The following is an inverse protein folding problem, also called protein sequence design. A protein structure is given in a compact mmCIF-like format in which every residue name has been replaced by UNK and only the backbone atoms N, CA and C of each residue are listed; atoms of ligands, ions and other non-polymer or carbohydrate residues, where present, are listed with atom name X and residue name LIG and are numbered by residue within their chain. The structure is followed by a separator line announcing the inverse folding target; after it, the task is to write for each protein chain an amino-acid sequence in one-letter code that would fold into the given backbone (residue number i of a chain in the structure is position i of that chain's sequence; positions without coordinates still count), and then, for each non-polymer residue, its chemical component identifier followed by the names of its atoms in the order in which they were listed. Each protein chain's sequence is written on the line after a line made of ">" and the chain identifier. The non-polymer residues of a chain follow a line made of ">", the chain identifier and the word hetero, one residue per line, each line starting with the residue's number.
data_IF_101939515863
#
_entry.id   IF_101939515863
#
_cell.length_a   1.000
_cell.length_b   1.000
_cell.length_c   1.000
_cell.angle_alpha   90.00
_cell.angle_beta   90.00
_cell.angle_gamma   90.00
#
_symmetry.space_group_name_H-M   'P 1'
#
loop_
_entity.id
_entity.type
_entity.pdbx_description
1 polymer ?
#
# COMPACT_ATOMS: atom_id res chain seq x y z
N UNK A 1 52.69 6.31 -25.24
CA UNK A 1 51.85 6.30 -24.12
C UNK A 1 50.99 7.41 -24.33
N UNK A 2 49.60 7.22 -24.24
CA UNK A 2 49.16 8.10 -24.24
C UNK A 2 47.28 7.71 -23.93
N UNK A 3 46.61 7.46 -23.26
CA UNK A 3 45.55 6.36 -22.86
C UNK A 3 44.21 7.96 -22.97
N UNK A 4 43.27 7.37 -23.78
CA UNK A 4 42.17 7.60 -23.66
C UNK A 4 41.02 7.69 -22.65
N UNK A 5 40.84 8.95 -22.29
CA UNK A 5 39.43 8.40 -20.95
C UNK A 5 38.33 8.30 -21.95
N UNK A 6 37.96 7.32 -21.15
CA UNK A 6 36.85 6.26 -21.46
C UNK A 6 35.50 7.30 -21.14
N UNK A 7 34.19 7.25 -21.84
CA UNK A 7 33.09 8.12 -21.27
C UNK A 7 32.50 7.93 -20.08
N UNK A 8 32.04 8.90 -19.68
CA UNK A 8 31.29 8.98 -18.31
C UNK A 8 29.97 8.72 -18.32
N UNK A 9 29.73 7.42 -18.22
CA UNK A 9 27.96 6.99 -18.27
C UNK A 9 27.56 7.49 -16.98
N UNK A 10 26.27 8.68 -17.50
CA UNK A 10 25.36 8.93 -16.51
C UNK A 10 25.06 7.80 -15.36
N UNK A 11 24.97 8.24 -14.25
CA UNK A 11 24.07 7.29 -12.77
C UNK A 11 23.74 8.50 -12.24
N UNK A 12 22.79 9.43 -12.82
CA UNK A 12 22.13 10.48 -11.93
C UNK A 12 20.87 10.18 -11.71
N UNK A 13 20.47 9.32 -12.31
CA UNK A 13 19.00 8.68 -12.27
C UNK A 13 18.92 8.34 -11.31
N UNK A 14 19.31 7.09 -10.29
CA UNK A 14 18.88 5.99 -9.68
C UNK A 14 19.48 6.13 -8.25
N UNK A 15 20.08 6.86 -8.02
CA UNK A 15 20.22 7.44 -6.27
C UNK A 15 19.32 8.40 -5.85
N UNK A 16 18.66 9.47 -6.42
CA UNK A 16 17.61 10.02 -5.76
C UNK A 16 16.61 9.17 -5.06
N UNK A 17 16.31 8.25 -5.61
CA UNK A 17 14.78 7.18 -5.19
C UNK A 17 15.52 6.62 -4.00
N UNK A 18 16.69 6.42 -3.81
CA UNK A 18 16.93 5.20 -2.31
C UNK A 18 17.30 6.55 -1.38
N UNK A 19 17.40 7.94 -1.64
CA UNK A 19 17.59 9.05 -0.74
C UNK A 19 16.37 9.14 0.18
N UNK A 20 14.91 9.05 -0.83
CA UNK A 20 14.04 9.16 -0.07
C UNK A 20 13.17 7.91 0.24
N UNK A 21 12.74 6.53 -0.40
CA UNK A 21 12.78 5.39 0.06
C UNK A 21 13.57 4.47 0.27
N UNK A 22 13.85 3.38 0.89
CA UNK A 22 14.63 2.14 0.69
C UNK A 22 14.41 1.12 -0.24
N UNK A 23 14.66 0.50 -1.14
CA UNK A 23 14.84 -0.13 -1.80
C UNK A 23 13.37 -1.12 -1.23
N UNK A 24 13.63 -1.64 0.24
CA UNK A 24 12.87 -2.67 0.72
C UNK A 24 11.17 -1.94 0.68
N UNK A 25 11.06 -0.40 0.97
CA UNK A 25 9.66 0.12 1.36
C UNK A 25 9.09 -0.04 -0.42
N UNK A 26 10.39 0.40 -0.91
CA UNK A 26 9.37 0.20 -2.79
C UNK A 26 9.29 -0.92 -3.15
N UNK A 27 9.62 -2.09 -2.37
CA UNK A 27 9.21 -3.63 -2.77
C UNK A 27 8.05 -3.59 -2.38
N UNK A 28 7.66 -2.82 -0.75
CA UNK A 28 6.84 -3.32 0.13
C UNK A 28 5.74 -2.79 -0.80
N UNK A 29 5.72 -1.18 -1.51
CA UNK A 29 4.56 -0.77 -2.15
C UNK A 29 4.13 -1.84 -3.51
N UNK A 30 5.10 -2.09 -4.44
CA UNK A 30 5.09 -2.92 -5.32
C UNK A 30 4.14 -3.81 -5.00
N UNK A 31 4.19 -4.36 -4.28
CA UNK A 31 3.81 -6.15 -3.77
C UNK A 31 2.43 -5.89 -3.35
N UNK A 32 2.03 -5.07 -2.67
CA UNK A 32 1.09 -4.65 -1.73
C UNK A 32 0.05 -3.72 -2.53
N UNK A 33 0.01 -2.73 -3.36
CA UNK A 33 -0.78 -1.72 -4.29
C UNK A 33 -0.74 -2.06 -5.56
N UNK A 34 -1.79 -2.12 -5.82
CA UNK A 34 -2.79 -3.02 -7.14
C UNK A 34 -3.22 -1.70 -8.32
N UNK A 35 -3.70 -0.51 -7.75
CA UNK A 35 -4.28 0.64 -8.10
C UNK A 35 -3.45 1.63 -8.50
N UNK A 36 -3.50 2.01 -9.21
CA UNK A 36 -2.73 3.96 -9.76
C UNK A 36 -3.32 4.71 -8.38
N UNK A 37 -4.52 4.84 -8.36
CA UNK A 37 -4.90 5.57 -7.07
C UNK A 37 -4.40 5.34 -5.69
N UNK A 38 -4.20 3.31 -5.61
CA UNK A 38 -3.36 3.46 -4.23
C UNK A 38 -2.38 3.48 -4.14
N UNK A 39 -1.76 3.37 -5.26
CA UNK A 39 -0.26 3.96 -5.50
C UNK A 39 -0.32 5.59 -4.97
N UNK A 40 -0.83 6.34 -5.45
CA UNK A 40 -1.28 7.61 -5.09
C UNK A 40 -1.49 8.12 -3.35
N UNK A 41 -2.07 7.31 -2.75
CA UNK A 41 -2.46 7.32 -1.22
C UNK A 41 -1.56 7.05 -0.99
N UNK A 42 -1.11 5.95 -0.90
CA UNK A 42 -0.41 5.01 0.29
C UNK A 42 1.38 5.99 0.15
N UNK A 43 2.16 6.07 -0.99
CA UNK A 43 2.60 7.48 -1.24
C UNK A 43 2.49 8.41 -0.61
N UNK A 44 1.90 9.29 -0.63
CA UNK A 44 1.25 10.49 -0.10
C UNK A 44 1.14 10.25 1.86
N UNK A 45 0.47 8.87 2.24
CA UNK A 45 0.60 8.92 3.34
C UNK A 45 1.83 8.79 3.79
N UNK A 46 2.65 7.61 3.03
CA UNK A 46 4.25 7.31 3.31
C UNK A 46 4.90 8.79 3.46
N UNK A 47 4.89 9.64 2.60
CA UNK A 47 5.70 10.77 2.39
C UNK A 47 5.15 11.96 4.02
N UNK A 48 4.45 11.86 4.17
CA UNK A 48 3.66 12.62 4.90
C UNK A 48 4.12 12.26 6.47
N UNK A 49 3.93 10.77 6.76
CA UNK A 49 4.61 10.21 8.10
C UNK A 49 5.77 10.23 7.95
N UNK A 50 6.60 10.10 6.83
CA UNK A 50 8.41 10.42 7.12
C UNK A 50 8.48 11.99 7.59
N UNK A 51 7.94 12.67 6.65
CA UNK A 51 7.93 13.90 7.48
C UNK A 51 7.58 14.34 9.08
N UNK A 52 6.41 14.13 8.93
CA UNK A 52 6.05 14.00 10.57
C UNK A 52 7.39 13.36 11.73
N UNK A 53 7.53 12.20 11.46
CA UNK A 53 8.66 11.49 11.89
C UNK A 53 10.16 11.90 12.14
N UNK A 54 10.36 12.36 10.96
CA UNK A 54 11.76 13.31 10.16
C UNK A 54 12.81 12.27 10.00
N UNK A 55 12.41 10.83 9.44
CA UNK A 55 12.34 9.70 8.84
C UNK A 55 12.85 9.87 6.99
N UNK A 56 14.02 9.96 6.77
CA UNK A 56 14.77 10.05 5.61
C UNK A 56 16.48 8.73 5.81
N UNK A 57 16.02 8.40 5.07
CA UNK A 57 14.85 7.63 3.71
C UNK A 57 13.51 6.77 4.25
N UNK A 58 12.47 6.89 3.51
CA UNK A 58 11.25 6.24 4.42
C UNK A 58 11.82 4.70 4.50
N UNK A 59 11.29 3.73 5.73
CA UNK A 59 11.71 2.41 5.71
C UNK A 59 10.88 1.92 5.52
N UNK A 60 11.10 0.18 4.68
CA UNK A 60 9.73 -0.50 4.66
C UNK A 60 9.09 -0.44 6.05
N UNK A 61 9.37 -0.19 7.10
CA UNK A 61 8.97 -0.20 8.77
C UNK A 61 7.62 0.49 8.61
N UNK A 62 8.38 2.49 8.57
CA UNK A 62 7.01 3.12 8.39
C UNK A 62 6.05 3.38 7.17
N UNK A 63 6.41 2.60 6.16
CA UNK A 63 5.54 2.67 5.28
C UNK A 63 4.40 0.89 5.74
N UNK A 64 4.82 0.08 6.17
CA UNK A 64 3.93 -1.13 6.65
C UNK A 64 3.30 -0.41 7.74
N UNK A 65 3.79 0.33 8.69
CA UNK A 65 3.07 1.17 9.82
C UNK A 65 1.79 1.95 9.06
N UNK A 66 2.00 2.68 7.97
CA UNK A 66 1.32 3.43 6.96
C UNK A 66 -0.07 2.72 6.47
N UNK A 67 -0.04 1.13 5.74
CA UNK A 67 -0.56 0.43 5.65
C UNK A 67 -1.46 -0.50 6.32
N UNK A 68 -0.78 -0.89 7.45
CA UNK A 68 -1.71 -1.35 8.42
C UNK A 68 -3.10 -0.52 9.07
N UNK A 69 -2.53 1.17 9.25
CA UNK A 69 -3.35 2.05 9.77
C UNK A 69 -4.43 2.11 8.99
N UNK A 70 -4.33 1.98 7.71
CA UNK A 70 -5.59 2.41 7.24
C UNK A 70 -6.55 0.71 6.69
N UNK A 71 -5.63 -0.17 7.07
CA UNK A 71 -6.44 -1.55 7.38
C UNK A 71 -7.21 -1.41 8.73
N UNK A 72 -6.48 -1.31 9.81
CA UNK A 72 -7.75 -0.82 11.02
C UNK A 72 -8.56 -0.07 11.00
N UNK A 73 -8.32 1.60 10.26
CA UNK A 73 -9.72 2.39 9.51
C UNK A 73 -10.84 1.50 8.57
N UNK A 74 -10.49 0.55 7.97
CA UNK A 74 -11.09 0.01 6.92
C UNK A 74 -12.57 -0.41 7.27
N UNK A 75 -12.77 -1.22 8.48
CA UNK A 75 -14.20 -1.39 8.99
C UNK A 75 -15.32 0.12 9.30
N UNK A 76 -14.51 1.18 10.04
CA UNK A 76 -14.77 2.46 10.17
C UNK A 76 -15.62 3.06 9.60
N UNK A 77 -14.58 3.07 7.92
CA UNK A 77 -14.62 3.56 6.67
C UNK A 77 -16.08 3.76 5.82
N UNK A 78 -15.63 1.97 5.95
CA UNK A 78 -17.15 1.44 5.34
C UNK A 78 -18.15 1.44 6.01
N UNK A 79 -18.45 1.29 7.32
CA UNK A 79 -19.40 1.76 8.06
C UNK A 79 -20.01 3.05 7.69
N UNK A 80 -19.03 3.97 7.93
CA UNK A 80 -19.80 5.27 7.86
C UNK A 80 -19.94 5.72 5.96
N UNK A 81 -19.60 4.93 5.29
CA UNK A 81 -20.50 4.76 3.80
C UNK A 81 -21.55 3.81 3.92
N UNK A 82 -21.94 3.29 4.66
CA UNK A 82 -23.29 2.53 5.08
C UNK A 82 -23.22 0.81 4.65
N UNK A 83 -21.56 0.69 4.15
CA UNK A 83 -21.25 -0.79 4.18
C UNK A 83 -21.39 -1.70 5.44
N UNK A 84 -22.48 -2.05 6.09
CA UNK A 84 -22.35 -3.14 7.27
C UNK A 84 -21.94 -4.50 7.06
N UNK A 85 -21.58 -5.11 7.88
CA UNK A 85 -21.40 -6.52 7.97
C UNK A 85 -21.92 -7.56 7.12
N UNK A 86 -22.93 -6.94 7.54
CA UNK A 86 -24.56 -8.17 6.55
C UNK A 86 -24.56 -7.54 5.45
N UNK A 87 -24.20 -6.31 4.83
CA UNK A 87 -24.17 -5.58 3.45
C UNK A 87 -22.87 -6.70 2.45
N UNK A 88 -21.87 -6.62 3.17
CA UNK A 88 -20.81 -6.88 2.79
C UNK A 88 -20.92 -8.29 2.60
N UNK A 89 -21.05 -9.00 3.48
CA UNK A 89 -21.22 -10.80 3.15
C UNK A 89 -22.24 -11.22 2.06
N UNK A 90 -23.47 -10.21 1.67
CA UNK A 90 -24.63 -10.32 0.70
C UNK A 90 -23.68 -9.96 -0.62
N UNK A 91 -23.33 -9.12 -0.35
CA UNK A 91 -22.71 -8.35 -1.44
C UNK A 91 -21.56 -9.13 -2.64
N UNK A 92 -20.46 -9.55 -1.10
CA UNK A 92 -19.26 -10.08 -2.23
C UNK A 92 -19.52 -11.80 -1.88
N UNK A 93 -20.38 -12.64 -1.26
CA UNK A 93 -20.46 -14.12 -1.16
C UNK A 93 -18.90 -14.13 -0.68
N UNK A 94 -18.89 -14.10 0.71
CA UNK A 94 -17.70 -14.12 1.72
C UNK A 94 -18.72 -14.57 2.94
N UNK A 95 -18.31 -15.05 3.70
CA UNK A 95 -18.79 -15.42 5.34
C UNK A 95 -18.63 -14.48 5.94
N UNK A 96 -19.59 -13.86 7.53
CA UNK A 96 -19.08 -13.03 7.85
C UNK A 96 -17.76 -13.32 8.88
N UNK A 97 -17.17 -14.05 8.92
CA UNK A 97 -15.68 -14.87 9.51
C UNK A 97 -14.77 -14.39 8.80
N UNK A 98 -14.90 -14.72 7.07
CA UNK A 98 -13.76 -13.83 5.83
C UNK A 98 -14.16 -12.25 6.18
N UNK A 99 -15.11 -11.38 6.50
CA UNK A 99 -15.21 -10.22 6.52
C UNK A 99 -14.23 -9.57 7.79
N UNK A 100 -14.66 -10.43 8.94
CA UNK A 100 -14.01 -9.88 10.19
C UNK A 100 -12.43 -10.28 10.16
N UNK A 101 -12.18 -11.21 9.39
CA UNK A 101 -10.64 -11.53 9.11
C UNK A 101 -9.93 -10.88 8.35
N UNK A 102 -10.74 -10.08 7.39
CA UNK A 102 -10.27 -8.98 6.24
C UNK A 102 -9.95 -7.98 7.02
N UNK A 103 -11.13 -7.11 7.93
CA UNK A 103 -10.83 -5.85 8.81
C UNK A 103 -9.79 -6.44 10.27
N UNK A 104 -9.24 -7.79 10.78
CA UNK A 104 -8.53 -7.49 11.63
C UNK A 104 -7.24 -8.14 10.74
N UNK A 105 -6.44 -7.90 9.19
CA UNK A 105 -5.82 -8.46 8.58
C UNK A 105 -5.45 -9.97 8.97
N UNK A 106 -6.26 -11.10 9.39
CA UNK A 106 -6.01 -12.20 9.61
C UNK A 106 -6.67 -13.06 8.56
N UNK A 107 -7.10 -12.67 7.47
CA UNK A 107 -7.46 -13.17 5.90
C UNK A 107 -6.43 -13.75 5.41
N UNK A 108 -6.72 -14.79 4.52
CA UNK A 108 -5.52 -15.62 3.53
C UNK A 108 -5.13 -14.17 2.23
N UNK A 109 -4.20 -14.02 2.04
CA UNK A 109 -3.48 -12.94 1.37
C UNK A 109 -4.01 -13.49 -0.33
N UNK A 110 -4.28 -14.83 -0.59
CA UNK A 110 -5.09 -15.25 -2.02
C UNK A 110 -6.96 -14.67 -2.11
N UNK A 111 -7.44 -15.02 -0.70
CA UNK A 111 -8.79 -14.64 -0.37
C UNK A 111 -8.93 -13.35 -0.37
N UNK A 112 -7.94 -12.57 0.33
CA UNK A 112 -7.91 -11.13 0.47
C UNK A 112 -8.02 -10.39 -0.68
N UNK A 113 -6.42 -10.63 -1.53
CA UNK A 113 -6.51 -10.09 -3.10
C UNK A 113 -7.93 -10.18 -3.41
N UNK A 114 -8.78 -11.16 -3.63
CA UNK A 114 -10.32 -11.71 -4.74
C UNK A 114 -11.10 -10.97 -3.83
N UNK A 115 -11.34 -10.89 -2.57
CA UNK A 115 -12.46 -9.84 -1.59
C UNK A 115 -12.07 -8.48 -2.39
N UNK A 116 -10.60 -7.90 -1.93
CA UNK A 116 -10.50 -6.62 -2.40
C UNK A 116 -11.13 -6.27 -4.03
N UNK A 117 -10.72 -6.75 -4.72
CA UNK A 117 -10.74 -7.06 -5.94
C UNK A 117 -12.36 -6.78 -6.72
N UNK A 118 -13.29 -7.22 -6.29
CA UNK A 118 -14.47 -7.08 -5.78
C UNK A 118 -15.31 -5.99 -5.21
N UNK A 119 -14.84 -5.60 -4.26
CA UNK A 119 -15.17 -4.25 -3.27
C UNK A 119 -14.20 -3.12 -4.21
N UNK A 120 -13.38 -3.55 -4.78
CA UNK A 120 -12.87 -2.10 -5.81
C UNK A 120 -13.86 -2.15 -7.08
N UNK A 121 -14.35 -3.60 -7.49
CA UNK A 121 -14.72 -3.46 -8.98
C UNK A 121 -16.52 -2.51 -8.90
N UNK A 122 -16.90 -2.59 -7.49
CA UNK A 122 -18.34 -1.71 -7.19
C UNK A 122 -18.05 -0.61 -6.58
N UNK A 123 -16.87 -0.30 -6.54
CA UNK A 123 -16.73 1.44 -6.32
C UNK A 123 -16.26 1.85 -4.76
N UNK A 124 -16.18 0.71 -4.02
CA UNK A 124 -15.84 0.98 -2.56
C UNK A 124 -14.80 2.17 -2.34
N UNK A 125 -14.55 2.66 -1.20
CA UNK A 125 -13.47 3.61 -1.14
C UNK A 125 -12.21 2.85 -0.28
N UNK A 126 -11.64 1.79 -0.82
CA UNK A 126 -10.60 0.93 -0.11
C UNK A 126 -9.27 1.46 -0.71
#
# INVERSE_FOLDING_TARGET
>A
MKACPQHSTGKEGVTISLDILTTEAVDLLAMKLRTPLQVQLHLTLAMEAGYQTGEKPITATLVESVLSRQLDDLEPTLTRHGYRLKDMVEQFDAKPAEIRALFNNQLDPARTAELRDRMLAVGLPI
#
